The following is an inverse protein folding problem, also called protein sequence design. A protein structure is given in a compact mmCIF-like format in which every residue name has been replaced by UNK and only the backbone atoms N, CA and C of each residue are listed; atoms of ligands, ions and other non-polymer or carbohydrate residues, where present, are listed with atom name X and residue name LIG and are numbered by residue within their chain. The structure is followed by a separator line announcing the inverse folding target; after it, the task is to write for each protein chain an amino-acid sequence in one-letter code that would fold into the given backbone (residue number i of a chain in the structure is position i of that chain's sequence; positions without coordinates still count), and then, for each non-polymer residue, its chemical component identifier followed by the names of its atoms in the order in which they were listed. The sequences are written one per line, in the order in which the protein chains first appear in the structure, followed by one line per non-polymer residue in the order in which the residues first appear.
data_IF_725012182568
#
_entry.id   IF_725012182568
#
_cell.length_a   1.000
_cell.length_b   1.000
_cell.length_c   1.000
_cell.angle_alpha   90.00
_cell.angle_beta   90.00
_cell.angle_gamma   90.00
#
_symmetry.space_group_name_H-M   'P 1'
#
loop_
_entity.id
_entity.type
_entity.pdbx_description
1 polymer ?
#
# COMPACT_ATOMS: atom_id res chain seq x y z
N UNK A 1 -24.12 -1.31 -3.79
CA UNK A 1 -24.12 -2.02 -4.84
C UNK A 1 -22.63 -3.03 -5.19
N UNK A 2 -23.60 -3.89 -5.25
CA UNK A 2 -22.35 -5.12 -5.48
C UNK A 2 -23.14 -5.83 -6.56
N UNK A 3 -22.14 -6.07 -7.11
CA UNK A 3 -22.04 -7.81 -8.47
C UNK A 3 -22.13 -9.12 -7.77
N UNK A 4 -22.84 -9.74 -9.11
CA UNK A 4 -22.77 -11.33 -8.32
C UNK A 4 -23.39 -11.75 -6.69
N UNK A 5 -24.52 -11.13 -6.81
CA UNK A 5 -25.59 -10.98 -5.50
C UNK A 5 -26.25 -12.38 -5.28
N UNK A 6 -25.12 -12.72 -4.19
CA UNK A 6 -25.83 -14.14 -3.90
C UNK A 6 -26.88 -14.34 -2.56
N UNK A 7 -27.93 -14.96 -3.18
CA UNK A 7 -28.76 -14.93 -1.65
C UNK A 7 -28.90 -16.64 -1.05
N UNK A 8 -28.61 -16.53 -0.05
CA UNK A 8 -28.36 -17.58 1.00
C UNK A 8 -29.03 -18.10 2.48
N UNK A 9 -29.39 -19.11 1.88
CA UNK A 9 -29.81 -19.17 3.84
C UNK A 9 -29.36 -20.76 4.34
N UNK A 10 -29.33 -20.47 5.59
CA UNK A 10 -28.65 -21.86 5.56
C UNK A 10 -27.08 -22.34 5.18
N UNK A 11 -26.74 -21.50 4.76
CA UNK A 11 -25.29 -21.57 3.76
C UNK A 11 -25.52 -22.27 2.11
N UNK A 12 -27.42 -22.50 1.72
CA UNK A 12 -27.64 -22.77 0.75
C UNK A 12 -28.12 -21.85 -0.30
N UNK A 13 -27.53 -21.76 -0.95
CA UNK A 13 -27.82 -20.79 -2.33
C UNK A 13 -29.43 -20.74 -2.50
N UNK A 14 -30.57 -20.00 -2.49
CA UNK A 14 -31.83 -19.68 -2.87
C UNK A 14 -32.28 -19.85 -4.14
N UNK A 15 -32.56 -19.71 -4.79
CA UNK A 15 -33.71 -18.93 -5.83
C UNK A 15 -35.02 -19.06 -6.18
N UNK A 16 -35.81 -17.57 -6.06
CA UNK A 16 -36.88 -17.39 -5.82
C UNK A 16 -37.13 -15.88 -5.67
N UNK A 17 -38.56 -15.28 -5.06
CA UNK A 17 -38.68 -14.45 -4.87
C UNK A 17 -38.35 -14.09 -3.30
N UNK A 18 -37.73 -12.96 -2.83
CA UNK A 18 -37.84 -12.64 -1.31
C UNK A 18 -38.18 -11.43 -1.24
N UNK A 19 -38.98 -11.09 -0.47
CA UNK A 19 -39.99 -9.82 -0.02
C UNK A 19 -39.21 -8.84 0.86
N UNK A 20 -38.97 -7.50 0.31
CA UNK A 20 -38.21 -6.45 0.58
C UNK A 20 -39.47 -5.31 1.20
N UNK A 21 -39.26 -4.99 2.35
CA UNK A 21 -40.23 -3.99 2.93
C UNK A 21 -39.51 -3.08 3.99
N UNK A 22 -39.63 -1.57 3.34
CA UNK A 22 -38.90 -0.40 3.73
C UNK A 22 -37.41 -0.31 3.76
N UNK A 23 -37.25 -1.40 2.26
CA UNK A 23 -35.20 -1.70 1.66
C UNK A 23 -35.10 -2.70 3.12
N UNK A 24 -35.34 -3.15 3.70
CA UNK A 24 -34.93 -4.44 4.68
C UNK A 24 -35.70 -5.76 4.19
N UNK A 25 -35.00 -6.75 4.36
CA UNK A 25 -35.28 -8.37 3.79
C UNK A 25 -36.29 -8.48 5.18
N UNK A 26 -37.57 -9.06 4.85
CA UNK A 26 -38.23 -9.47 5.27
C UNK A 26 -38.11 -10.62 6.28
N UNK A 27 -37.15 -11.55 5.79
CA UNK A 27 -36.39 -12.88 6.23
C UNK A 27 -35.56 -12.35 6.81
N UNK A 28 -35.15 -12.62 8.37
CA UNK A 28 -33.30 -12.39 8.63
C UNK A 28 -32.51 -13.43 8.57
N UNK A 29 -32.91 -14.74 7.78
CA UNK A 29 -32.12 -16.02 7.74
C UNK A 29 -31.14 -15.66 6.34
N UNK A 30 -32.37 -14.85 5.63
CA UNK A 30 -31.71 -14.66 4.62
C UNK A 30 -30.18 -13.54 4.15
N UNK A 31 -28.97 -14.39 4.10
CA UNK A 31 -27.46 -13.14 3.82
C UNK A 31 -27.86 -12.90 2.28
N UNK A 32 -27.18 -11.77 2.27
CA UNK A 32 -26.92 -11.38 0.74
C UNK A 32 -25.09 -10.97 0.59
N UNK A 33 -24.91 -11.97 0.25
CA UNK A 33 -23.47 -11.83 -0.22
C UNK A 33 -23.05 -11.23 -1.64
N UNK A 34 -22.28 -10.49 -1.86
CA UNK A 34 -21.88 -10.07 -3.37
C UNK A 34 -20.54 -9.81 -3.19
N UNK A 35 -19.59 -9.25 -4.51
CA UNK A 35 -18.93 -8.79 -4.96
C UNK A 35 -18.69 -7.00 -5.02
N UNK A 36 -18.00 -6.61 -3.65
CA UNK A 36 -18.29 -4.89 -3.77
C UNK A 36 -17.59 -4.48 -5.44
N UNK A 37 -18.32 -3.83 -5.86
CA UNK A 37 -17.80 -2.61 -6.97
C UNK A 37 -17.21 -1.66 -6.52
N UNK A 38 -16.77 -0.45 -4.82
CA UNK A 38 -16.18 -0.10 -4.11
C UNK A 38 -14.75 -0.76 -4.17
N UNK A 39 -13.52 -0.08 -4.59
CA UNK A 39 -12.16 -0.86 -4.63
C UNK A 39 -11.58 0.84 -4.06
N UNK A 40 -10.51 -0.04 -3.43
CA UNK A 40 -9.66 0.87 -2.74
C UNK A 40 -10.00 2.37 -1.97
N UNK A 41 -9.21 3.42 -2.12
CA UNK A 41 -9.74 4.78 -0.94
C UNK A 41 -11.47 4.32 -0.62
N UNK A 42 -12.24 4.72 -1.70
CA UNK A 42 -13.76 4.55 -1.83
C UNK A 42 -14.22 3.49 -0.51
N UNK A 43 -13.82 2.04 -0.71
CA UNK A 43 -14.41 1.09 0.14
C UNK A 43 -13.82 1.40 1.46
N UNK A 44 -12.85 1.57 1.91
CA UNK A 44 -12.01 1.82 2.59
C UNK A 44 -13.36 3.09 3.87
N UNK A 45 -13.30 4.25 3.15
CA UNK A 45 -13.90 5.41 3.62
C UNK A 45 -15.20 4.88 3.41
N UNK A 46 -16.15 3.96 2.75
CA UNK A 46 -17.76 4.04 3.28
C UNK A 46 -17.23 2.53 4.82
N UNK A 47 -16.38 1.66 4.70
CA UNK A 47 -16.36 0.92 5.94
C UNK A 47 -15.83 1.74 6.70
N UNK A 48 -14.80 2.67 7.25
CA UNK A 48 -14.92 3.51 8.09
C UNK A 48 -16.14 4.45 8.62
N UNK A 49 -16.97 5.14 7.60
CA UNK A 49 -18.23 5.50 7.82
C UNK A 49 -19.16 4.97 8.51
N UNK A 50 -19.30 3.50 8.41
CA UNK A 50 -20.28 2.67 8.64
C UNK A 50 -19.94 1.97 9.86
N UNK A 51 -18.57 2.09 9.74
CA UNK A 51 -17.99 1.90 11.44
C UNK A 51 -18.18 2.93 12.77
N UNK A 52 -17.33 2.35 13.79
CA UNK A 52 -17.28 3.87 15.41
C UNK A 52 -17.46 4.47 15.16
N UNK A 53 -16.51 5.35 14.19
CA UNK A 53 -16.89 6.57 13.66
C UNK A 53 -17.55 7.58 13.06
N UNK A 54 -19.23 6.60 12.70
CA UNK A 54 -19.60 7.23 11.82
C UNK A 54 -19.42 8.49 10.58
N UNK A 55 -20.24 9.24 10.36
CA UNK A 55 -19.60 10.39 9.46
C UNK A 55 -18.38 11.28 9.46
N UNK A 56 -17.62 10.89 10.65
CA UNK A 56 -16.53 11.19 11.07
C UNK A 56 -15.09 10.52 10.21
N UNK A 57 -15.73 9.04 9.80
CA UNK A 57 -14.65 8.22 9.53
C UNK A 57 -14.00 8.39 7.98
N UNK A 58 -15.16 9.07 7.50
CA UNK A 58 -14.60 9.82 5.76
C UNK A 58 -13.14 10.59 6.31
N UNK A 59 -13.28 11.81 7.14
CA UNK A 59 -12.64 13.01 7.58
C UNK A 59 -11.10 11.64 7.65
N UNK A 60 -11.28 11.34 8.38
CA UNK A 60 -9.86 10.25 9.44
C UNK A 60 -9.26 9.92 7.81
N UNK A 61 -9.51 8.86 7.36
CA UNK A 61 -9.56 8.39 6.14
C UNK A 61 -8.65 9.18 5.23
N UNK A 62 -9.71 10.15 4.94
CA UNK A 62 -8.59 11.52 4.22
C UNK A 62 -7.48 12.27 4.30
N UNK A 63 -7.92 12.46 5.73
CA UNK A 63 -6.63 12.99 6.41
C UNK A 63 -5.22 12.04 6.30
N UNK A 64 -5.63 11.04 7.16
CA UNK A 64 -4.54 9.67 7.45
C UNK A 64 -3.74 9.69 5.47
N UNK A 65 -4.66 9.11 4.94
CA UNK A 65 -4.31 8.85 3.43
C UNK A 65 -3.28 10.13 3.08
N UNK A 66 -3.43 11.92 3.06
CA UNK A 66 -3.10 12.43 3.22
C UNK A 66 -1.68 12.55 3.62
N UNK A 67 -1.65 12.35 5.09
CA UNK A 67 -0.07 12.38 5.70
C UNK A 67 0.88 11.05 5.28
N UNK A 68 0.23 9.80 4.94
CA UNK A 68 0.86 9.04 4.43
C UNK A 68 1.45 9.37 3.31
N UNK A 69 0.57 9.59 2.12
CA UNK A 69 1.40 10.11 0.73
C UNK A 69 1.94 11.01 0.88
N UNK A 70 1.98 12.35 1.40
CA UNK A 70 3.40 13.32 1.48
C UNK A 70 4.47 12.22 2.39
N UNK A 71 3.97 11.79 3.51
CA UNK A 71 5.79 10.85 4.14
C UNK A 71 5.93 9.69 3.20
N UNK A 72 5.66 9.40 2.19
CA UNK A 72 6.05 8.40 1.44
C UNK A 72 6.61 9.16 0.10
N UNK A 73 5.62 10.58 -0.44
CA UNK A 73 6.66 11.06 -1.14
C UNK A 73 7.85 12.05 -0.59
N UNK A 74 7.80 12.01 0.64
CA UNK A 74 9.39 13.17 1.15
C UNK A 74 10.63 11.44 1.07
N UNK A 75 9.79 10.40 1.51
CA UNK A 75 11.02 9.22 1.79
C UNK A 75 11.70 9.05 0.40
N UNK A 76 10.59 8.93 -0.91
CA UNK A 76 11.49 8.66 -2.06
C UNK A 76 12.03 9.56 -3.05
N UNK A 77 11.68 10.73 -2.66
CA UNK A 77 12.53 12.25 -2.74
C UNK A 77 14.21 11.94 -2.63
N UNK A 78 13.88 11.64 -1.36
CA UNK A 78 15.56 10.83 -0.20
C UNK A 78 16.26 10.16 -1.47
N UNK A 79 15.18 9.16 -1.27
CA UNK A 79 16.26 8.02 -1.98
C UNK A 79 16.71 8.53 -3.34
N UNK A 80 15.49 9.19 -4.25
CA UNK A 80 16.03 9.47 -5.45
C UNK A 80 17.47 10.53 -5.53
N UNK A 81 17.47 11.28 -4.38
CA UNK A 81 18.47 12.40 -4.24
C UNK A 81 20.18 11.49 -4.11
N UNK A 82 19.80 10.72 -2.81
CA UNK A 82 21.05 9.88 -3.39
C UNK A 82 21.34 8.84 -3.86
N UNK A 83 20.58 8.23 -4.80
CA UNK A 83 20.83 7.21 -6.38
C UNK A 83 21.32 8.59 -6.88
N UNK A 84 20.96 9.87 -7.14
CA UNK A 84 21.43 10.82 -8.57
C UNK A 84 22.67 11.21 -8.08
N UNK A 85 22.93 11.69 -6.55
CA UNK A 85 24.34 12.18 -5.99
C UNK A 85 25.26 10.80 -6.13
N UNK A 86 25.10 9.95 -6.42
CA UNK A 86 25.73 8.55 -6.41
C UNK A 86 26.43 8.36 -8.43
N UNK A 87 25.40 8.91 -9.14
CA UNK A 87 25.22 8.37 -10.32
C UNK A 87 25.74 10.04 -10.97
N UNK A 88 25.42 10.60 -10.93
CA UNK A 88 26.07 12.26 -11.30
C UNK A 88 26.68 13.12 -10.31
N UNK A 89 26.72 13.23 -9.49
CA UNK A 89 27.23 13.68 -8.26
C UNK A 89 26.45 14.75 -7.64
N UNK A 90 26.31 15.50 -6.91
CA UNK A 90 25.89 16.48 -5.89
C UNK A 90 24.94 17.42 -6.61
N UNK A 91 25.11 18.05 -7.83
CA UNK A 91 24.71 19.23 -8.55
C UNK A 91 23.73 18.64 -8.72
N UNK A 92 23.50 17.24 -9.37
CA UNK A 92 22.23 17.07 -9.94
C UNK A 92 20.83 16.72 -9.19
N UNK A 93 20.94 16.63 -7.80
CA UNK A 93 19.76 16.72 -6.81
C UNK A 93 18.92 17.71 -7.25
N UNK A 94 19.80 19.01 -7.72
CA UNK A 94 17.92 19.85 -7.70
C UNK A 94 17.30 19.73 -9.38
N UNK A 95 18.02 19.48 -10.03
CA UNK A 95 17.25 19.10 -11.25
C UNK A 95 16.33 18.14 -11.24
N UNK A 96 17.17 16.53 -10.64
CA UNK A 96 16.20 15.72 -10.17
C UNK A 96 14.84 15.93 -9.42
N UNK A 97 15.29 16.68 -8.07
CA UNK A 97 13.25 17.34 -7.52
C UNK A 97 12.61 17.87 -8.38
N UNK A 98 13.08 19.19 -9.37
CA UNK A 98 12.28 19.54 -10.15
C UNK A 98 11.62 18.75 -11.30
N UNK A 99 12.13 17.42 -11.24
CA UNK A 99 11.60 16.75 -12.41
C UNK A 99 10.46 15.91 -11.29
N UNK A 100 10.90 15.34 -10.34
CA UNK A 100 10.42 14.32 -9.29
C UNK A 100 9.12 15.04 -8.89
N UNK A 101 8.54 16.73 -8.70
CA UNK A 101 7.78 17.20 -8.37
C UNK A 101 6.86 17.44 -10.03
N UNK A 102 6.98 17.65 -10.73
CA UNK A 102 6.43 17.43 -12.10
C UNK A 102 6.00 16.50 -12.18
N UNK A 103 6.61 15.42 -11.89
CA UNK A 103 6.00 13.79 -12.15
C UNK A 103 4.60 13.37 -11.33
N UNK A 104 4.49 14.30 -10.14
CA UNK A 104 3.25 14.08 -9.33
C UNK A 104 2.01 14.82 -10.65
N UNK A 105 2.23 16.16 -11.03
CA UNK A 105 1.43 16.30 -11.90
C UNK A 105 1.00 15.72 -13.25
N UNK A 106 2.03 15.28 -13.64
CA UNK A 106 1.84 13.70 -14.94
C UNK A 106 1.11 12.83 -14.00
N UNK A 107 1.45 11.98 -12.83
CA UNK A 107 0.87 10.89 -12.15
C UNK A 107 -0.56 11.75 -12.17
N UNK A 108 -0.72 12.46 -11.90
CA UNK A 108 -2.62 12.96 -11.47
C UNK A 108 -3.05 13.14 -12.98
N UNK A 109 -2.83 13.34 -14.00
CA UNK A 109 -3.44 13.21 -15.65
C UNK A 109 -3.16 11.61 -16.00
N UNK A 110 -2.55 11.05 -15.80
CA UNK A 110 -1.79 9.70 -16.11
C UNK A 110 -3.42 8.60 -15.41
N UNK A 111 -3.12 7.16 -16.15
CA UNK A 111 -4.04 6.31 -15.87
C UNK A 111 -3.23 5.60 -14.35
N UNK A 112 -4.40 5.38 -13.75
CA UNK A 112 -3.41 4.46 -12.64
C UNK A 112 -3.16 3.14 -12.92
N UNK A 113 -3.79 2.49 -13.42
CA UNK A 113 -3.30 1.03 -14.19
C UNK A 113 -1.76 1.10 -14.59
N UNK A 114 -1.93 2.19 -15.70
CA UNK A 114 -0.24 2.48 -16.04
C UNK A 114 0.87 2.97 -15.13
N UNK A 115 0.03 3.18 -14.42
CA UNK A 115 1.12 4.36 -13.09
C UNK A 115 1.72 3.35 -12.55
N UNK A 116 0.77 1.94 -12.14
CA UNK A 116 1.14 0.88 -11.37
C UNK A 116 1.74 0.16 -11.80
N UNK A 117 1.86 -0.25 -13.22
CA UNK A 117 2.28 -1.30 -14.01
C UNK A 117 3.98 -0.85 -14.02
N UNK A 118 4.09 0.58 -14.66
CA UNK A 118 5.67 0.94 -14.23
C UNK A 118 6.14 0.89 -13.50
N UNK A 119 5.69 1.61 -11.84
CA UNK A 119 6.05 1.56 -10.51
C UNK A 119 6.52 -0.25 -10.27
N UNK A 120 5.85 -1.26 -10.38
CA UNK A 120 6.04 -2.39 -10.37
C UNK A 120 7.33 -2.99 -11.29
N UNK A 121 7.22 -2.60 -12.55
CA UNK A 121 8.65 -3.04 -13.15
C UNK A 121 10.03 -2.25 -12.66
N UNK A 122 9.82 -1.00 -12.35
CA UNK A 122 10.60 -0.25 -11.85
C UNK A 122 11.43 -0.61 -10.62
N UNK A 123 10.36 -1.44 -9.54
CA UNK A 123 10.94 -1.76 -8.12
C UNK A 123 11.33 -2.89 -8.21
N UNK A 124 10.86 -4.03 -9.44
CA UNK A 124 11.95 -5.17 -9.77
C UNK A 124 12.99 -4.98 -10.21
N UNK A 125 13.27 -3.77 -10.73
CA UNK A 125 14.31 -3.75 -11.60
C UNK A 125 15.58 -3.48 -10.49
N UNK A 126 14.89 -2.65 -9.71
CA UNK A 126 15.82 -2.33 -8.66
C UNK A 126 15.65 -3.48 -7.50
N UNK A 127 15.11 -3.94 -7.10
CA UNK A 127 15.17 -5.11 -6.42
C UNK A 127 16.07 -6.50 -6.76
N UNK A 128 16.02 -7.04 -7.56
CA UNK A 128 16.98 -8.03 -8.07
C UNK A 128 18.57 -7.89 -8.34
N UNK A 129 18.88 -6.76 -8.99
CA UNK A 129 20.20 -6.84 -8.12
C UNK A 129 20.70 -6.49 -6.73
N UNK A 130 19.86 -5.57 -5.94
CA UNK A 130 19.92 -5.38 -4.36
C UNK A 130 20.49 -6.69 -4.25
N UNK A 131 19.38 -7.76 -4.23
CA UNK A 131 18.89 -8.51 -3.28
C UNK A 131 19.64 -9.67 -3.86
N UNK A 132 20.75 -9.78 -4.88
CA UNK A 132 21.76 -10.41 -5.57
C UNK A 132 23.13 -10.16 -4.93
N UNK A 133 23.21 -8.84 -4.78
CA UNK A 133 24.30 -8.10 -3.75
C UNK A 133 24.55 -8.39 -2.33
N UNK A 134 23.06 -8.56 -1.92
CA UNK A 134 22.93 -9.09 -0.61
C UNK A 134 23.42 -10.93 -0.53
N UNK A 135 23.18 -11.25 -1.18
CA UNK A 135 23.18 -12.91 -1.10
C UNK A 135 24.76 -12.99 -1.33
N UNK A 136 25.42 -12.30 -2.20
CA UNK A 136 26.76 -12.29 -2.43
C UNK A 136 27.65 -12.25 -1.13
N UNK A 137 27.50 -11.04 -0.50
CA UNK A 137 27.48 -10.66 0.50
C UNK A 137 26.92 -10.55 2.08
N UNK A 138 26.35 -12.19 2.38
CA UNK A 138 26.12 -12.50 3.49
C UNK A 138 26.74 -13.26 4.14
N UNK A 139 28.04 -13.35 4.12
CA UNK A 139 29.63 -13.72 4.81
C UNK A 139 30.08 -12.60 5.57
N UNK A 140 30.33 -11.66 4.67
CA UNK A 140 30.65 -10.39 5.28
C UNK A 140 29.54 -9.60 6.31
N UNK A 141 28.27 -9.57 5.51
CA UNK A 141 27.52 -9.23 6.96
C UNK A 141 28.00 -10.38 7.98
N UNK A 142 27.73 -11.19 8.05
CA UNK A 142 27.56 -12.25 9.18
C UNK A 142 28.65 -11.42 10.13
N UNK A 143 30.15 -11.36 9.56
CA UNK A 143 31.79 -11.22 10.08
C UNK A 143 31.37 -10.13 10.99
N UNK A 144 31.03 -8.53 10.08
CA UNK A 144 30.60 -7.41 10.87
C UNK A 144 30.05 -7.41 12.20
N UNK A 145 28.05 -8.36 11.91
CA UNK A 145 27.50 -8.45 12.60
C UNK A 145 27.97 -8.83 14.20
N UNK A 146 28.77 -10.12 13.69
CA UNK A 146 29.64 -10.81 14.86
C UNK A 146 30.70 -9.86 15.75
N UNK A 147 31.71 -9.27 15.28
CA UNK A 147 32.56 -8.15 15.52
C UNK A 147 31.63 -7.03 15.76
N UNK A 148 30.64 -6.35 15.70
CA UNK A 148 29.81 -5.71 16.58
C UNK A 148 29.23 -5.83 17.59
N UNK A 149 28.54 -7.36 17.76
CA UNK A 149 28.33 -7.86 19.23
C UNK A 149 29.63 -7.89 20.07
N UNK A 150 30.78 -8.29 19.55
CA UNK A 150 32.00 -8.27 20.67
C UNK A 150 32.50 -7.38 20.77
N UNK A 151 32.38 -6.07 19.93
CA UNK A 151 32.79 -4.66 20.47
C UNK A 151 31.69 -3.88 21.47
N UNK A 152 30.50 -4.49 21.43
CA UNK A 152 29.19 -3.49 22.24
C UNK A 152 28.86 -4.76 23.68
N UNK A 153 29.76 -5.64 23.63
CA UNK A 153 29.46 -6.34 24.85
C UNK A 153 28.08 -7.15 25.31
N UNK A 154 27.46 -6.90 24.23
CA UNK A 154 25.96 -7.56 24.19
C UNK A 154 26.15 -9.19 23.76
N UNK A 155 27.37 -9.83 23.40
CA UNK A 155 27.61 -10.92 23.29
C UNK A 155 28.03 -11.96 24.33
N UNK A 156 27.93 -11.54 25.28
CA UNK A 156 28.15 -12.55 26.85
C UNK A 156 26.86 -13.19 27.24
N UNK A 157 26.15 -12.87 26.98
CA UNK A 157 24.74 -13.80 27.28
C UNK A 157 24.22 -14.84 26.11
N UNK A 158 25.31 -15.90 26.13
CA UNK A 158 25.41 -16.87 25.55
C UNK A 158 26.10 -18.10 26.95
N UNK A 159 25.98 -18.16 27.57
CA UNK A 159 26.25 -19.41 27.81
C UNK A 159 25.12 -19.83 29.04
#
# INVERSE_FOLDING_TARGET
VAENTIYSRDDSPISGTVNVVDGQLEDLTVVVTGDSLLHSVPLTTRAFTRGLFGDFGQYIVSIGLMLFAFSTAIAWSYYGDRAMTYLFGTKSVLPYRIVYVLGFFTAALADTTVVWNISLITIVLMTVPNLIGILLMHKEMKATVTEYWEKTGHGKHKA
#
